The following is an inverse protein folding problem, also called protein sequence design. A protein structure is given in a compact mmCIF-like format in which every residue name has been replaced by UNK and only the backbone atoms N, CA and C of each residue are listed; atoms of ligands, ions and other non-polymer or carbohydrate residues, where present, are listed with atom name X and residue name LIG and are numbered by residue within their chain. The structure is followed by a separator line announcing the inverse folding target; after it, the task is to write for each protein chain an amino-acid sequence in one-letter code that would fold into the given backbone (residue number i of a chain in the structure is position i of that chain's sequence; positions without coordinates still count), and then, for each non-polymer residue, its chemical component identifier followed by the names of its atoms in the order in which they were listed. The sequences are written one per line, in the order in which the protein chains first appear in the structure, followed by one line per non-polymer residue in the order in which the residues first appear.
data_IF_257108967911
#
_entry.id   IF_257108967911
#
_cell.length_a   1.000
_cell.length_b   1.000
_cell.length_c   1.000
_cell.angle_alpha   90.00
_cell.angle_beta   90.00
_cell.angle_gamma   90.00
#
_symmetry.space_group_name_H-M   'P 1'
#
loop_
_entity.id
_entity.type
_entity.pdbx_description
1 polymer ?
#
# COMPACT_ATOMS: atom_id res chain seq x y z
N UNK A 1 -37.50 -5.90 -11.24
CA UNK A 1 -36.47 -4.73 -11.66
C UNK A 1 -35.59 -5.00 -9.97
N UNK A 2 -36.05 -4.64 -8.79
CA UNK A 2 -35.20 -4.84 -7.58
C UNK A 2 -35.10 -6.40 -7.38
N UNK A 3 -36.10 -7.00 -7.72
CA UNK A 3 -35.98 -8.61 -7.70
C UNK A 3 -34.96 -9.15 -8.01
N UNK A 4 -34.46 -8.71 -9.83
CA UNK A 4 -33.40 -9.10 -10.53
C UNK A 4 -32.14 -8.91 -10.02
N UNK A 5 -32.00 -8.09 -9.23
CA UNK A 5 -30.67 -7.47 -8.91
C UNK A 5 -30.69 -8.47 -7.73
N UNK A 6 -31.30 -8.24 -6.66
CA UNK A 6 -31.24 -9.59 -5.84
C UNK A 6 -30.74 -11.10 -6.21
N UNK A 7 -31.45 -11.49 -7.07
CA UNK A 7 -30.96 -12.77 -7.63
C UNK A 7 -30.27 -13.31 -7.95
N UNK A 8 -29.26 -11.93 -8.78
CA UNK A 8 -28.30 -12.13 -9.45
C UNK A 8 -27.25 -12.24 -8.21
N UNK A 9 -26.82 -11.22 -7.17
CA UNK A 9 -26.40 -11.25 -6.11
C UNK A 9 -26.39 -12.65 -5.52
N UNK A 10 -27.64 -13.14 -5.21
CA UNK A 10 -27.82 -14.99 -4.24
C UNK A 10 -26.72 -15.79 -4.97
N UNK A 11 -27.19 -15.55 -7.07
CA UNK A 11 -26.75 -16.66 -7.83
C UNK A 11 -24.81 -16.24 -7.74
N UNK A 12 -24.39 -14.92 -7.75
CA UNK A 12 -22.69 -14.52 -7.63
C UNK A 12 -22.42 -15.69 -6.60
N UNK A 13 -22.79 -15.20 -5.05
CA UNK A 13 -22.49 -15.94 -3.75
C UNK A 13 -22.37 -17.77 -4.22
N UNK A 14 -23.77 -18.09 -4.74
CA UNK A 14 -23.56 -19.40 -5.31
C UNK A 14 -22.50 -20.29 -6.10
N UNK A 15 -21.79 -19.45 -6.73
CA UNK A 15 -20.57 -20.08 -7.74
C UNK A 15 -19.78 -20.90 -6.84
N UNK A 16 -19.43 -20.82 -5.76
CA UNK A 16 -18.70 -21.61 -4.71
C UNK A 16 -19.22 -22.54 -3.87
N UNK A 17 -18.93 -23.66 -3.38
CA UNK A 17 -20.13 -24.13 -2.39
C UNK A 17 -19.91 -23.28 -0.68
N UNK A 18 -21.08 -22.85 -0.38
CA UNK A 18 -21.01 -22.80 1.04
C UNK A 18 -21.65 -23.43 1.76
N UNK A 19 -21.06 -23.31 3.36
CA UNK A 19 -21.97 -23.89 4.39
C UNK A 19 -23.35 -23.83 5.31
N UNK A 20 -23.79 -22.79 4.41
CA UNK A 20 -25.23 -21.85 4.22
C UNK A 20 -25.88 -22.72 3.49
N UNK A 21 -27.50 -22.64 3.31
CA UNK A 21 -28.38 -23.05 2.51
C UNK A 21 -28.95 -21.85 1.82
N UNK A 22 -29.55 -21.73 0.95
CA UNK A 22 -30.28 -20.72 0.07
C UNK A 22 -31.43 -19.68 1.30
N UNK A 23 -32.02 -20.29 1.52
CA UNK A 23 -32.84 -19.08 2.84
C UNK A 23 -32.08 -18.79 3.68
N UNK A 24 -30.78 -19.46 3.73
CA UNK A 24 -30.06 -18.71 5.18
C UNK A 24 -29.17 -17.40 4.47
N UNK A 25 -28.64 -18.23 3.13
CA UNK A 25 -28.09 -16.63 2.58
C UNK A 25 -28.90 -15.85 1.77
N UNK A 26 -29.84 -15.90 1.41
CA UNK A 26 -30.97 -14.66 1.87
C UNK A 26 -31.16 -14.22 2.62
N UNK A 27 -31.43 -14.83 3.88
CA UNK A 27 -31.95 -14.10 5.26
C UNK A 27 -31.04 -13.18 5.65
N UNK A 28 -29.70 -13.53 5.40
CA UNK A 28 -28.35 -12.70 5.58
C UNK A 28 -27.92 -11.82 4.80
N UNK A 29 -28.28 -11.73 3.27
CA UNK A 29 -28.25 -10.18 2.56
C UNK A 29 -29.19 -9.27 3.17
N UNK A 30 -30.23 -9.81 2.83
CA UNK A 30 -31.79 -9.17 3.68
C UNK A 30 -31.27 -8.22 4.90
N UNK A 31 -30.75 -9.09 5.73
CA UNK A 31 -30.75 -8.22 7.26
C UNK A 31 -29.26 -7.88 7.38
N UNK A 32 -27.91 -7.98 6.19
CA UNK A 32 -27.47 -6.72 6.13
C UNK A 32 -26.21 -7.79 6.84
N UNK A 33 -26.16 -9.00 6.82
CA UNK A 33 -24.55 -9.13 7.77
C UNK A 33 -23.97 -8.76 7.62
N UNK A 34 -23.15 -8.97 8.78
CA UNK A 34 -21.42 -8.83 9.07
C UNK A 34 -20.64 -10.04 9.31
N UNK A 35 -19.39 -10.07 8.71
CA UNK A 35 -19.10 -11.40 9.45
C UNK A 35 -17.54 -10.87 9.39
N UNK A 36 -17.01 -11.95 10.68
CA UNK A 36 -15.62 -11.75 10.70
C UNK A 36 -14.99 -12.77 10.18
N UNK A 37 -13.58 -12.73 9.60
CA UNK A 37 -13.19 -13.96 9.20
C UNK A 37 -12.74 -15.29 8.94
N UNK A 38 -13.21 -15.55 10.32
CA UNK A 38 -13.37 -16.80 11.03
C UNK A 38 -14.99 -17.00 10.64
N UNK A 39 -16.06 -16.93 11.38
CA UNK A 39 -16.93 -16.61 10.77
C UNK A 39 -17.18 -16.91 9.44
N UNK A 40 -16.64 -16.04 8.47
CA UNK A 40 -16.75 -16.41 6.72
C UNK A 40 -16.00 -17.35 6.66
N UNK A 41 -15.26 -17.97 6.90
CA UNK A 41 -14.43 -19.30 7.04
C UNK A 41 -15.49 -20.25 6.88
N UNK A 42 -15.94 -20.14 8.36
CA UNK A 42 -16.81 -21.18 8.83
C UNK A 42 -18.22 -21.37 7.96
N UNK A 43 -18.19 -20.41 7.25
CA UNK A 43 -19.74 -20.31 6.20
C UNK A 43 -19.54 -20.22 5.07
N UNK A 44 -18.29 -20.95 4.69
CA UNK A 44 -17.56 -21.18 3.39
C UNK A 44 -17.62 -20.00 2.57
N UNK A 45 -17.44 -18.85 3.05
CA UNK A 45 -17.52 -17.64 2.07
C UNK A 45 -16.01 -16.94 1.50
N UNK A 46 -14.73 -18.04 2.29
CA UNK A 46 -13.83 -17.91 2.44
C UNK A 46 -13.11 -19.30 2.29
N UNK A 47 -11.82 -19.51 1.87
CA UNK A 47 -10.99 -20.83 1.52
C UNK A 47 -9.73 -20.72 3.12
N UNK A 48 -9.34 -19.79 3.11
CA UNK A 48 -8.52 -19.53 4.20
C UNK A 48 -8.54 -18.16 5.03
N UNK A 49 -7.87 -17.91 5.77
CA UNK A 49 -7.64 -16.87 7.05
C UNK A 49 -6.16 -16.38 7.00
N UNK A 50 -5.64 -15.36 6.42
CA UNK A 50 -4.20 -15.03 6.88
C UNK A 50 -4.05 -14.44 7.48
N UNK A 51 -2.83 -14.54 8.39
CA UNK A 51 -2.46 -13.57 9.56
C UNK A 51 -3.44 -13.33 10.78
N UNK A 52 -2.93 -12.61 12.02
CA UNK A 52 -3.91 -12.74 12.66
C UNK A 52 -5.17 -12.27 12.04
N UNK A 53 -6.45 -12.50 12.13
CA UNK A 53 -7.63 -12.23 11.88
C UNK A 53 -7.96 -10.97 12.36
N UNK A 54 -7.24 -9.40 12.26
CA UNK A 54 -7.75 -8.64 12.21
C UNK A 54 -7.88 -8.32 11.20
N UNK A 55 -9.14 -7.66 11.54
CA UNK A 55 -10.62 -6.71 10.37
C UNK A 55 -9.38 -6.10 9.83
N UNK A 56 -9.12 -6.20 8.54
CA UNK A 56 -8.19 -5.56 7.83
C UNK A 56 -8.80 -4.55 7.26
N UNK A 57 -9.14 -4.02 7.53
CA UNK A 57 -9.80 -2.38 6.96
C UNK A 57 -9.68 -2.01 5.86
N UNK A 58 -9.01 -2.77 4.64
CA UNK A 58 -9.30 -2.06 3.41
C UNK A 58 -10.12 -1.93 2.51
N UNK A 59 -10.89 -1.74 2.94
CA UNK A 59 -12.33 -0.61 2.36
C UNK A 59 -12.76 0.03 3.30
N UNK A 60 -11.99 0.04 4.84
CA UNK A 60 -12.15 1.13 5.42
C UNK A 60 -11.54 2.22 5.30
N UNK A 61 -10.61 2.35 4.13
CA UNK A 61 -9.81 3.41 3.59
C UNK A 61 -11.02 4.12 2.63
N UNK A 62 -11.51 3.44 2.38
CA UNK A 62 -13.36 4.53 2.00
C UNK A 62 -13.97 4.58 2.40
N UNK A 63 -13.38 6.23 3.68
CA UNK A 63 -14.47 6.10 4.94
C UNK A 63 -15.61 6.82 4.93
N UNK A 64 -15.80 6.79 4.02
CA UNK A 64 -17.74 7.36 3.46
C UNK A 64 -18.77 5.96 3.38
N UNK A 65 -18.27 4.66 2.99
CA UNK A 65 -18.54 3.73 2.22
C UNK A 65 -19.54 2.85 3.36
N UNK A 66 -18.89 2.80 4.87
CA UNK A 66 -19.64 2.68 5.75
C UNK A 66 -20.88 3.07 6.56
N UNK A 67 -21.03 4.52 5.91
CA UNK A 67 -22.28 5.54 5.64
C UNK A 67 -23.19 4.77 4.96
N UNK A 68 -23.20 4.31 4.09
CA UNK A 68 -24.29 3.38 3.90
C UNK A 68 -25.15 2.07 4.00
N UNK A 69 -24.61 1.51 5.12
CA UNK A 69 -24.71 0.23 5.40
C UNK A 69 -25.83 0.82 6.65
N UNK A 70 -26.79 0.00 6.60
CA UNK A 70 -27.83 0.33 7.98
C UNK A 70 -27.29 -0.48 9.17
N UNK A 71 -26.79 -1.64 8.77
CA UNK A 71 -26.25 -2.60 10.20
C UNK A 71 -24.70 -2.58 10.85
N UNK A 72 -24.11 -1.43 10.21
CA UNK A 72 -22.57 -1.80 10.55
C UNK A 72 -22.30 -1.65 12.00
N UNK A 73 -21.70 -2.74 12.12
CA UNK A 73 -21.52 -2.66 13.73
C UNK A 73 -20.10 -1.89 14.68
N UNK A 74 -20.40 -1.55 15.48
CA UNK A 74 -19.55 -0.93 16.54
C UNK A 74 -18.24 -1.10 16.53
N UNK A 75 -17.73 -2.58 16.07
CA UNK A 75 -16.62 -2.93 15.92
C UNK A 75 -15.59 -2.56 14.84
N UNK A 76 -16.36 -2.38 13.63
CA UNK A 76 -16.21 -1.85 12.44
C UNK A 76 -16.04 -0.44 11.92
N UNK A 77 -16.87 0.32 12.99
CA UNK A 77 -16.71 1.81 13.42
C UNK A 77 -15.52 2.20 13.56
N UNK A 78 -15.13 1.10 15.09
CA UNK A 78 -13.80 1.64 15.94
C UNK A 78 -12.64 1.31 15.34
N UNK A 79 -12.54 0.02 14.13
CA UNK A 79 -11.24 0.21 13.41
C UNK A 79 -11.71 1.47 12.52
N UNK A 80 -12.27 1.85 11.77
CA UNK A 80 -12.19 2.85 11.25
C UNK A 80 -11.31 4.12 11.58
N UNK A 81 -12.06 4.17 13.15
CA UNK A 81 -11.52 5.66 13.49
C UNK A 81 -9.93 5.41 13.82
N UNK A 82 -9.91 4.87 14.47
CA UNK A 82 -8.47 3.61 15.07
C UNK A 82 -7.44 3.34 13.93
N UNK A 83 -7.74 3.01 12.44
CA UNK A 83 -6.84 3.45 11.46
C UNK A 83 -6.78 4.93 11.43
N UNK A 84 -5.14 5.53 11.90
CA UNK A 84 -4.54 6.30 11.78
C UNK A 84 -4.24 6.50 10.32
N UNK A 85 -4.14 7.26 9.40
CA UNK A 85 -3.55 7.39 7.94
C UNK A 85 -2.35 6.57 8.10
N UNK A 86 -2.61 5.20 7.48
CA UNK A 86 -1.18 4.49 6.70
C UNK A 86 -0.27 4.92 6.35
N UNK A 87 0.81 5.01 6.80
CA UNK A 87 1.93 5.82 6.67
C UNK A 87 1.87 6.09 4.94
N UNK A 88 2.59 7.28 4.98
CA UNK A 88 2.81 7.91 3.40
C UNK A 88 2.70 6.88 2.32
N UNK A 89 2.22 6.59 1.37
CA UNK A 89 2.43 6.13 -0.14
C UNK A 89 3.91 5.86 0.02
N UNK A 90 4.53 4.74 -0.49
CA UNK A 90 5.86 4.49 -0.70
C UNK A 90 6.26 5.42 -1.94
N UNK A 91 7.32 6.03 -1.36
CA UNK A 91 7.64 7.52 -2.61
C UNK A 91 8.12 6.66 -4.00
N UNK A 92 7.17 7.24 -4.99
CA UNK A 92 7.57 6.96 -6.22
C UNK A 92 8.50 6.96 -7.00
N UNK A 93 9.00 6.03 -7.98
CA UNK A 93 10.21 6.46 -8.81
C UNK A 93 10.45 7.93 -9.17
N UNK A 94 9.71 8.71 -9.50
CA UNK A 94 9.49 9.82 -9.95
C UNK A 94 9.97 10.33 -8.51
N UNK A 95 9.26 10.51 -7.12
CA UNK A 95 9.70 11.41 -6.14
C UNK A 95 10.82 11.07 -5.23
N UNK A 96 11.51 9.78 -5.57
CA UNK A 96 12.86 9.33 -5.30
C UNK A 96 13.86 9.94 -5.66
N UNK A 97 13.66 10.23 -7.62
CA UNK A 97 14.25 10.79 -8.29
C UNK A 97 14.65 12.03 -8.41
N UNK A 98 13.72 12.70 -7.64
CA UNK A 98 13.45 14.49 -7.19
C UNK A 98 14.07 14.51 -6.19
N UNK A 99 13.81 13.51 -4.83
CA UNK A 99 14.47 13.86 -3.80
C UNK A 99 15.73 13.65 -4.01
N UNK A 100 16.47 12.60 -4.51
CA UNK A 100 17.63 12.74 -5.12
C UNK A 100 18.24 13.84 -6.47
N UNK A 101 17.42 14.46 -6.83
CA UNK A 101 18.07 15.19 -7.92
C UNK A 101 18.54 16.70 -6.78
N UNK A 102 17.43 16.78 -6.11
CA UNK A 102 17.36 17.75 -4.93
C UNK A 102 18.32 17.79 -3.95
N UNK A 103 18.87 16.73 -3.34
CA UNK A 103 19.79 16.18 -2.27
C UNK A 103 21.12 16.78 -3.28
N UNK A 104 21.33 15.69 -4.46
CA UNK A 104 22.94 16.05 -5.60
C UNK A 104 22.96 17.45 -5.19
N UNK A 105 21.58 18.41 -5.87
CA UNK A 105 21.98 20.16 -6.04
C UNK A 105 22.63 20.63 -5.10
N UNK A 106 21.68 20.34 -3.65
CA UNK A 106 22.36 20.30 -2.13
C UNK A 106 23.89 20.27 -1.96
N UNK A 107 24.22 19.01 -2.33
CA UNK A 107 25.26 18.32 -2.12
C UNK A 107 26.09 19.01 -3.47
N UNK A 108 26.19 19.85 -3.92
CA UNK A 108 27.15 20.15 -5.61
C UNK A 108 27.64 19.06 -5.96
N UNK A 109 26.69 17.98 -6.61
CA UNK A 109 26.82 16.91 -7.58
C UNK A 109 25.98 16.78 -8.24
N UNK A 110 25.34 17.90 -8.93
CA UNK A 110 23.98 18.15 -9.50
C UNK A 110 24.95 17.44 -10.99
N UNK A 111 26.02 17.43 -11.38
CA UNK A 111 26.30 17.26 -12.39
C UNK A 111 25.91 15.33 -12.71
N UNK A 112 26.59 14.78 -11.71
CA UNK A 112 26.39 13.30 -11.23
C UNK A 112 25.02 12.62 -11.08
N UNK A 113 23.96 13.63 -10.75
CA UNK A 113 22.25 13.30 -10.81
C UNK A 113 21.66 12.06 -11.20
N UNK A 114 21.98 12.60 -12.94
CA UNK A 114 21.11 11.65 -14.06
C UNK A 114 22.14 9.89 -13.64
N UNK A 115 23.17 9.91 -13.31
CA UNK A 115 23.83 9.03 -13.19
C UNK A 115 23.63 8.33 -11.58
N UNK A 116 23.91 9.11 -11.02
CA UNK A 116 23.22 8.08 -9.71
C UNK A 116 21.33 7.96 -9.59
N UNK A 117 20.58 8.72 -10.28
CA UNK A 117 19.42 7.84 -10.71
C UNK A 117 19.22 6.74 -11.27
N UNK A 118 20.26 6.53 -12.17
CA UNK A 118 20.40 5.51 -13.25
C UNK A 118 20.95 4.57 -12.39
N UNK A 119 21.98 4.63 -11.55
CA UNK A 119 22.80 3.35 -10.79
C UNK A 119 22.03 2.91 -9.43
N UNK A 120 21.07 3.71 -8.89
CA UNK A 120 20.30 3.30 -7.71
C UNK A 120 19.33 3.05 -8.29
N UNK A 121 18.71 3.18 -9.34
CA UNK A 121 17.51 2.23 -9.99
C UNK A 121 16.14 2.19 -9.35
N UNK A 122 16.60 4.13 -8.76
CA UNK A 122 15.09 3.81 -7.86
C UNK A 122 14.32 2.78 -7.17
N UNK A 123 15.24 1.73 -6.47
CA UNK A 123 14.54 0.47 -6.08
C UNK A 123 14.27 0.56 -4.62
N UNK A 124 14.41 1.77 -3.90
CA UNK A 124 14.24 2.12 -2.44
C UNK A 124 15.08 3.29 -2.40
N UNK A 125 14.09 3.83 -1.17
CA UNK A 125 15.06 5.18 -0.49
C UNK A 125 16.49 4.87 0.07
N UNK A 126 16.87 3.48 0.55
CA UNK A 126 18.12 3.43 1.13
C UNK A 126 19.36 3.53 0.07
N UNK A 127 18.58 2.84 -0.74
CA UNK A 127 19.64 2.25 -2.18
C UNK A 127 20.27 3.86 -2.88
N UNK A 128 19.49 4.61 -2.53
CA UNK A 128 19.12 5.72 -3.50
C UNK A 128 19.89 6.82 -2.26
N UNK A 129 19.99 6.83 -1.12
CA UNK A 129 20.95 7.36 -0.11
C UNK A 129 21.97 6.81 0.15
N UNK A 130 22.57 5.59 0.24
CA UNK A 130 23.97 4.84 -0.19
C UNK A 130 24.61 5.36 -1.40
N UNK A 131 23.70 5.44 -2.69
CA UNK A 131 24.45 5.67 -3.76
C UNK A 131 24.58 7.36 -3.42
N UNK A 132 24.24 8.33 -3.29
CA UNK A 132 24.40 9.72 -2.85
C UNK A 132 25.44 9.65 -1.36
N UNK A 133 25.64 8.87 -0.50
CA UNK A 133 26.44 9.01 0.47
C UNK A 133 27.83 8.39 0.12
N UNK A 134 28.04 7.46 -0.87
CA UNK A 134 29.33 7.06 -1.39
C UNK A 134 29.53 8.35 -2.59
N UNK A 135 28.98 8.60 -3.82
CA UNK A 135 29.47 10.15 -4.36
C UNK A 135 29.83 11.45 -3.42
N UNK A 136 29.58 11.36 -2.24
CA UNK A 136 29.68 12.42 -1.53
C UNK A 136 30.83 12.14 -0.67
N UNK A 137 31.22 11.11 -0.29
CA UNK A 137 32.52 10.52 0.28
C UNK A 137 33.72 10.86 -1.18
N UNK A 138 33.37 10.37 -2.05
CA UNK A 138 34.77 10.34 -3.17
C UNK A 138 34.73 11.86 -3.52
N UNK A 139 33.75 12.80 -3.31
CA UNK A 139 34.00 14.04 -3.56
C UNK A 139 34.94 15.08 -2.53
N UNK A 140 34.25 14.11 -1.40
CA UNK A 140 35.10 14.98 -0.14
C UNK A 140 36.59 14.21 -0.33
N UNK A 141 36.74 13.21 -0.56
CA UNK A 141 38.35 12.84 -0.65
C UNK A 141 39.19 13.60 -1.75
N UNK A 142 38.53 13.57 -3.49
CA UNK A 142 39.33 14.81 -4.09
C UNK A 142 39.09 15.77 -3.76
N UNK A 143 37.80 16.72 -3.05
CA UNK A 143 38.71 17.98 -2.08
C UNK A 143 39.52 17.98 -1.54
N UNK A 144 39.63 17.34 -0.39
CA UNK A 144 41.01 17.08 0.35
C UNK A 144 42.14 16.73 -0.62
N UNK A 145 42.10 15.80 -1.61
CA UNK A 145 43.50 16.03 -2.55
C UNK A 145 43.83 17.01 -3.45
N UNK A 146 42.82 18.28 -3.09
CA UNK A 146 43.04 19.40 -4.72
C UNK A 146 42.55 19.11 -5.56
N UNK A 147 42.17 17.92 -5.85
CA UNK A 147 41.79 17.41 -7.73
C UNK A 147 40.15 17.51 -7.52
N UNK A 148 39.19 18.51 -7.41
CA UNK A 148 37.92 18.54 -7.53
C UNK A 148 36.97 17.90 -8.55
N UNK A 149 37.67 18.34 -10.18
CA UNK A 149 37.53 17.89 -11.33
C UNK A 149 36.73 16.32 -11.19
N UNK A 150 38.02 16.06 -10.72
CA UNK A 150 37.94 14.21 -11.12
C UNK A 150 37.08 13.24 -10.45
N UNK A 151 36.71 13.76 -9.52
CA UNK A 151 35.38 13.67 -8.21
C UNK A 151 33.63 13.12 -9.41
N UNK A 152 34.04 13.79 -10.76
CA UNK A 152 32.48 12.96 -11.81
C UNK A 152 33.04 12.01 -11.89
N UNK A 153 34.26 11.69 -12.65
CA UNK A 153 35.00 10.97 -13.44
C UNK A 153 35.16 9.60 -12.68
N UNK A 154 35.53 9.88 -11.14
CA UNK A 154 34.96 8.66 -10.21
C UNK A 154 33.94 8.04 -9.92
N UNK A 155 32.69 8.72 -9.97
CA UNK A 155 31.34 8.72 -9.66
C UNK A 155 30.39 7.92 -10.71
N UNK A 156 30.94 8.51 -11.82
CA UNK A 156 30.25 7.63 -13.23
C UNK A 156 31.34 6.14 -13.54
#
# INVERSE_FOLDING_TARGET
MMDQAFEGIVASYQHRPLNVDDAELRRMIDDETWLTAPEAKDKGFVDEVLGAAEPVGVNARLGKVLNRYRNTPDAARRLLASQEPAGDPAPTSAELAAELTADCAQAGLADCAAYLIKASGLKDRETVRAALDRAKAVRAVCHGAKTPDDAKALIE
#
